data_IF_529934257256
#
_entry.id   IF_529934257256
#
_cell.length_a   1.000
_cell.length_b   1.000
_cell.length_c   1.000
_cell.angle_alpha   90.00
_cell.angle_beta   90.00
_cell.angle_gamma   90.00
#
_symmetry.space_group_name_H-M   'P 1'
#
loop_
_entity.id
_entity.type
_entity.pdbx_description
1 polymer ?
#
# COMPACT_ATOMS: atom_id res chain seq x y z
N UNK A 1 -6.13 -4.53 7.29
CA UNK A 1 -4.89 -4.52 8.54
C UNK A 1 -3.77 -4.54 6.77
N UNK A 2 -3.73 -5.57 5.85
CA UNK A 2 -2.58 -5.33 5.00
C UNK A 2 -2.82 -3.67 3.78
N UNK A 3 -3.36 -3.44 3.38
CA UNK A 3 -4.08 -1.92 2.75
C UNK A 3 -3.15 -1.29 3.66
N UNK A 4 -3.17 -1.24 4.95
CA UNK A 4 -2.45 0.03 6.13
C UNK A 4 -1.33 0.42 6.25
N UNK A 5 -0.58 -1.19 5.78
CA UNK A 5 0.81 -1.50 5.93
C UNK A 5 1.15 -1.14 4.70
N UNK A 6 1.14 -1.39 3.65
CA UNK A 6 1.43 -0.72 1.61
C UNK A 6 1.34 0.95 1.53
N UNK A 7 -0.36 0.99 2.28
CA UNK A 7 -0.20 2.63 2.75
C UNK A 7 0.74 3.60 3.67
N UNK A 8 1.12 2.92 4.40
CA UNK A 8 2.82 3.51 5.22
C UNK A 8 3.86 3.07 4.75
N UNK A 9 4.22 2.28 3.93
CA UNK A 9 5.44 1.91 3.54
C UNK A 9 5.09 2.82 2.12
N UNK A 10 4.19 3.00 1.34
CA UNK A 10 4.11 3.91 0.53
C UNK A 10 4.47 5.46 0.57
N UNK A 11 3.93 5.83 1.76
CA UNK A 11 3.93 7.27 2.58
C UNK A 11 5.79 7.78 2.67
N UNK A 12 6.24 6.72 3.61
CA UNK A 12 7.89 6.26 4.00
C UNK A 12 8.61 6.50 2.80
N UNK A 13 8.43 5.68 1.74
CA UNK A 13 8.98 5.50 0.30
C UNK A 13 8.63 6.65 -0.28
N UNK A 14 7.80 7.98 -0.20
CA UNK A 14 7.05 8.78 -1.32
C UNK A 14 6.45 8.48 -2.53
N UNK A 15 6.21 7.35 -2.67
CA UNK A 15 5.23 6.35 -3.99
C UNK A 15 3.90 6.77 -3.55
N UNK A 16 3.55 6.59 -4.88
CA UNK A 16 1.95 7.08 -4.68
C UNK A 16 1.04 5.89 -3.97
N UNK A 17 0.36 6.52 -2.91
CA UNK A 17 -0.13 5.97 -2.22
C UNK A 17 -1.54 5.27 -2.23
N UNK A 18 -2.20 3.73 -2.36
CA UNK A 18 -2.77 3.69 -2.82
C UNK A 18 -4.08 3.14 -2.22
N UNK A 19 -5.37 3.64 -3.07
CA UNK A 19 -6.51 3.68 -1.67
C UNK A 19 -7.86 2.76 -1.88
N UNK A 20 -7.09 1.41 -2.82
CA UNK A 20 -7.69 0.46 -3.18
C UNK A 20 -7.06 -0.79 -2.57
N UNK A 21 -7.34 -1.81 -1.88
CA UNK A 21 -6.44 -3.28 -2.10
C UNK A 21 -6.01 -3.20 -3.98
N UNK A 22 -5.10 -3.59 -4.22
CA UNK A 22 -4.34 -4.16 -5.54
C UNK A 22 -4.49 -5.60 -5.15
N UNK A 23 -4.86 -6.32 -6.24
CA UNK A 23 -4.44 -7.66 -6.02
C UNK A 23 -2.95 -7.86 -6.19
N UNK A 24 -1.97 -7.08 -6.16
CA UNK A 24 -0.57 -7.16 -6.64
C UNK A 24 0.33 -7.26 -4.96
N UNK A 25 -0.95 -7.07 -4.18
CA UNK A 25 -0.59 -7.27 -2.41
C UNK A 25 -0.51 -8.70 -2.06
N UNK A 26 -1.36 -9.26 -2.63
CA UNK A 26 -1.53 -10.88 -2.37
C UNK A 26 -0.56 -12.04 -3.07
N UNK A 27 0.54 -11.95 -2.92
CA UNK A 27 1.53 -13.40 -3.09
C UNK A 27 1.86 -13.29 -1.63
#
# INVERSE_FOLDING_TARGET
>A
EFLLQVQNLARERGHKCPTKVTNQVFR
#
